data_IF_572271051274
#
_entry.id   IF_572271051274
#
_cell.length_a   1.000
_cell.length_b   1.000
_cell.length_c   1.000
_cell.angle_alpha   90.00
_cell.angle_beta   90.00
_cell.angle_gamma   90.00
#
_symmetry.space_group_name_H-M   'P 1'
#
loop_
_entity.id
_entity.type
_entity.pdbx_description
1 polymer ?
#
# COMPACT_ATOMS: atom_id res chain seq x y z
N UNK A 1 59.55 -31.36 16.90
CA UNK A 1 60.30 -31.54 18.05
C UNK A 1 59.75 -30.26 18.90
N UNK A 2 58.71 -30.41 19.54
CA UNK A 2 58.90 -29.05 20.74
C UNK A 2 57.01 -29.17 20.96
N UNK A 3 56.79 -29.47 21.81
CA UNK A 3 55.57 -29.69 22.27
C UNK A 3 55.10 -28.44 23.22
N UNK A 4 54.13 -28.04 23.48
CA UNK A 4 53.31 -26.99 24.27
C UNK A 4 52.21 -27.53 24.49
N UNK A 5 51.66 -28.18 25.53
CA UNK A 5 50.38 -28.58 26.14
C UNK A 5 50.12 -27.42 26.92
N UNK A 6 48.75 -26.77 26.38
CA UNK A 6 47.89 -25.74 27.46
C UNK A 6 46.84 -26.54 27.49
N UNK A 7 46.84 -26.93 29.00
CA UNK A 7 45.41 -27.65 29.47
C UNK A 7 44.36 -26.32 29.91
N UNK A 8 43.45 -26.48 29.29
CA UNK A 8 42.18 -25.53 29.51
C UNK A 8 41.37 -25.78 30.39
N UNK A 9 40.80 -25.04 31.48
CA UNK A 9 40.05 -25.60 32.36
C UNK A 9 38.32 -24.89 31.89
N UNK A 10 37.86 -25.42 31.29
CA UNK A 10 36.32 -24.89 31.52
C UNK A 10 35.79 -25.27 33.15
N UNK A 11 34.48 -24.37 33.30
CA UNK A 11 33.75 -23.99 32.67
C UNK A 11 33.21 -22.53 32.77
N UNK A 12 32.36 -21.90 32.16
CA UNK A 12 31.30 -20.98 32.86
C UNK A 12 32.14 -19.38 32.53
N UNK A 13 31.91 -18.56 31.08
CA UNK A 13 30.68 -17.27 31.20
C UNK A 13 31.07 -16.78 29.76
N UNK A 14 29.71 -16.23 29.77
CA UNK A 14 29.35 -15.15 28.42
C UNK A 14 29.81 -15.63 27.01
N UNK A 15 29.43 -16.71 26.56
CA UNK A 15 29.37 -16.86 25.27
C UNK A 15 27.94 -15.84 24.65
N UNK A 16 28.12 -14.41 25.08
CA UNK A 16 27.04 -14.35 23.88
C UNK A 16 27.75 -13.02 22.86
N UNK A 17 28.06 -13.32 21.69
CA UNK A 17 27.54 -12.97 20.46
C UNK A 17 27.34 -11.44 20.46
N UNK A 18 27.62 -10.63 20.19
CA UNK A 18 27.25 -9.34 19.87
C UNK A 18 26.75 -9.27 18.17
N UNK A 19 25.41 -9.76 18.55
CA UNK A 19 24.49 -9.49 17.44
C UNK A 19 24.06 -7.89 17.49
N UNK A 20 25.34 -7.78 15.94
CA UNK A 20 24.81 -6.52 15.56
C UNK A 20 23.82 -6.74 14.41
N UNK A 21 22.11 -6.42 15.19
CA UNK A 21 21.14 -5.62 14.95
C UNK A 21 21.34 -4.88 14.12
N UNK A 22 21.90 -4.59 12.67
CA UNK A 22 21.77 -3.60 11.85
C UNK A 22 19.93 -3.65 11.64
N UNK A 23 20.08 -2.49 12.00
CA UNK A 23 18.25 -1.81 11.88
C UNK A 23 18.40 -1.36 10.35
N UNK A 24 18.41 -1.95 9.34
CA UNK A 24 17.88 -1.50 7.94
C UNK A 24 17.09 -0.73 8.25
N UNK A 25 17.23 0.40 8.13
CA UNK A 25 16.56 1.49 8.44
C UNK A 25 15.24 1.65 7.14
N UNK A 26 13.97 1.41 7.66
CA UNK A 26 13.11 1.53 6.94
C UNK A 26 12.91 2.80 5.60
N UNK A 27 13.32 2.48 4.66
CA UNK A 27 12.84 3.50 3.66
C UNK A 27 11.81 3.97 3.48
N UNK A 28 11.60 5.22 3.89
CA UNK A 28 10.41 5.90 4.11
C UNK A 28 10.27 5.50 2.23
N UNK A 29 9.31 4.73 1.97
CA UNK A 29 8.97 4.42 0.79
C UNK A 29 8.41 5.47 0.03
N UNK A 30 8.78 5.99 -0.54
CA UNK A 30 8.81 7.23 -1.89
C UNK A 30 7.24 7.93 -1.37
N UNK A 31 7.04 9.02 -0.21
CA UNK A 31 5.41 9.44 -0.11
C UNK A 31 5.34 10.13 -0.90
N UNK A 32 3.70 10.12 -1.47
CA UNK A 32 3.52 10.62 -2.13
C UNK A 32 2.93 12.28 -2.06
N UNK A 33 3.28 13.23 -1.80
CA UNK A 33 2.16 14.27 -1.30
C UNK A 33 1.27 14.75 -1.60
N UNK A 34 0.28 15.64 -0.93
CA UNK A 34 -1.07 16.16 -1.49
C UNK A 34 -0.79 16.94 -2.41
N UNK A 35 0.04 17.58 -2.32
CA UNK A 35 0.68 18.23 -4.28
C UNK A 35 0.13 17.25 -5.44
N UNK A 36 1.54 16.57 -5.14
CA UNK A 36 1.64 15.50 -6.22
C UNK A 36 0.23 14.68 -6.51
N UNK A 37 -0.81 14.22 -5.47
CA UNK A 37 -2.29 13.76 -5.40
C UNK A 37 -2.62 14.73 -6.41
N UNK A 38 -2.91 16.19 -6.40
CA UNK A 38 -4.00 17.16 -6.87
C UNK A 38 -3.46 17.58 -7.92
N UNK A 39 -2.28 17.37 -8.48
CA UNK A 39 -1.88 17.57 -9.97
C UNK A 39 -1.96 16.41 -10.55
N UNK A 40 -1.97 15.24 -10.49
CA UNK A 40 -2.15 14.01 -11.10
C UNK A 40 -3.48 13.11 -11.14
N UNK A 41 -4.18 13.25 -12.09
CA UNK A 41 -5.68 12.80 -12.51
C UNK A 41 -5.35 11.21 -11.90
N UNK A 42 -4.41 10.65 -12.00
CA UNK A 42 -4.35 8.78 -11.82
C UNK A 42 -4.65 8.83 -9.85
N UNK A 43 -4.49 9.81 -9.01
CA UNK A 43 -4.78 10.11 -7.99
C UNK A 43 -6.35 10.24 -7.79
N UNK A 44 -7.25 10.13 -8.58
CA UNK A 44 -8.53 10.67 -8.68
C UNK A 44 -9.66 9.63 -9.45
N UNK A 45 -10.97 9.74 -9.07
CA UNK A 45 -12.01 8.88 -9.23
C UNK A 45 -11.94 9.03 -10.59
N UNK A 46 -12.00 8.15 -12.11
CA UNK A 46 -12.83 8.60 -12.81
C UNK A 46 -13.99 9.24 -13.02
N UNK A 47 -14.33 9.87 -14.36
CA UNK A 47 -15.65 10.26 -13.98
C UNK A 47 -16.86 9.03 -14.60
N UNK A 48 -17.76 9.01 -13.90
CA UNK A 48 -18.98 7.82 -14.16
C UNK A 48 -20.05 8.26 -15.10
N UNK A 49 -19.46 8.19 -16.55
CA UNK A 49 -20.25 9.23 -17.78
C UNK A 49 -20.78 7.29 -18.29
N UNK A 50 -20.76 6.59 -17.94
CA UNK A 50 -21.20 5.35 -18.27
C UNK A 50 -21.76 4.47 -16.87
N UNK A 51 -22.91 2.99 -16.96
CA UNK A 51 -23.03 2.27 -16.04
C UNK A 51 -22.63 1.03 -17.40
N UNK A 52 -21.13 -0.26 -16.24
CA UNK A 52 -21.20 0.25 -15.33
C UNK A 52 -20.39 1.68 -15.07
N UNK A 53 -19.93 2.32 -14.18
CA UNK A 53 -18.66 3.21 -13.79
C UNK A 53 -17.51 2.35 -13.92
N UNK A 54 -16.36 2.80 -14.27
CA UNK A 54 -15.01 2.42 -14.72
C UNK A 54 -14.10 2.68 -13.14
N UNK A 55 -13.56 2.04 -12.55
CA UNK A 55 -12.44 2.60 -11.09
C UNK A 55 -11.62 1.78 -12.04
N UNK A 56 -10.06 2.93 -11.82
CA UNK A 56 -9.18 2.41 -12.15
C UNK A 56 -8.34 3.82 -11.67
N UNK A 57 -7.14 3.54 -10.65
CA UNK A 57 -6.54 4.63 -10.53
C UNK A 57 -5.63 3.89 -9.07
N UNK A 58 -4.30 4.75 -8.90
CA UNK A 58 -3.30 4.86 -7.91
C UNK A 58 -3.84 4.90 -6.82
N UNK A 59 -4.90 5.52 -6.34
CA UNK A 59 -5.22 5.76 -4.84
C UNK A 59 -5.56 7.03 -4.41
N UNK A 60 -5.42 7.91 -3.49
CA UNK A 60 -4.98 8.95 -3.62
C UNK A 60 -5.98 9.17 -1.84
N UNK A 61 -7.00 10.34 -1.78
CA UNK A 61 -7.53 10.55 -0.98
C UNK A 61 -8.50 9.58 -0.55
N UNK A 62 -8.79 8.62 0.06
CA UNK A 62 -9.83 7.70 0.46
C UNK A 62 -11.40 8.52 0.41
N UNK A 63 -11.41 9.49 1.16
CA UNK A 63 -13.05 10.06 1.52
C UNK A 63 -13.42 10.07 -0.10
N UNK A 64 -12.42 11.36 -0.71
CA UNK A 64 -13.09 11.65 -2.34
C UNK A 64 -13.43 9.98 -2.93
N UNK A 65 -12.69 8.87 -3.00
CA UNK A 65 -12.98 8.09 -3.64
C UNK A 65 -14.45 7.69 -3.01
N UNK A 66 -14.55 7.59 -1.66
CA UNK A 66 -15.42 6.65 -1.20
C UNK A 66 -16.97 7.68 -1.26
N UNK A 67 -16.83 8.86 -1.72
CA UNK A 67 -17.89 9.50 -2.12
C UNK A 67 -18.41 9.46 -3.27
N UNK A 68 -17.36 9.40 -4.07
CA UNK A 68 -17.39 9.25 -5.56
C UNK A 68 -18.24 7.76 -5.96
N UNK A 69 -17.99 6.76 -5.15
CA UNK A 69 -19.06 5.63 -4.96
C UNK A 69 -20.34 5.71 -4.63
N UNK A 70 -20.31 6.10 -3.38
CA UNK A 70 -21.85 6.60 -2.35
C UNK A 70 -22.41 7.56 -3.51
N UNK A 71 -22.14 8.60 -3.75
CA UNK A 71 -23.05 8.94 -4.67
C UNK A 71 -24.04 8.64 -6.26
N UNK A 72 -22.94 7.38 -7.09
CA UNK A 72 -23.36 7.00 -7.98
C UNK A 72 -23.99 5.45 -7.64
N UNK A 73 -23.66 4.97 -6.44
CA UNK A 73 -24.41 3.72 -5.65
C UNK A 73 -25.97 4.66 -5.62
N UNK A 74 -26.04 5.76 -5.03
CA UNK A 74 -27.09 5.90 -4.73
C UNK A 74 -27.79 6.65 -5.95
N UNK A 75 -27.79 6.60 -6.88
CA UNK A 75 -28.46 6.92 -8.25
C UNK A 75 -28.60 5.44 -9.60
N UNK A 76 -28.22 4.30 -8.43
CA UNK A 76 -28.36 3.07 -9.28
C UNK A 76 -27.25 3.01 -10.09
N UNK A 77 -26.23 3.59 -9.89
CA UNK A 77 -24.95 2.45 -10.99
C UNK A 77 -24.59 1.08 -10.02
N UNK A 78 -23.67 0.78 -11.48
CA UNK A 78 -23.25 -0.52 -11.02
C UNK A 78 -21.33 0.26 -11.77
N UNK A 79 -20.67 -0.89 -10.77
CA UNK A 79 -19.25 -0.46 -10.97
C UNK A 79 -18.42 -1.82 -11.31
N UNK A 80 -17.50 -1.59 -12.21
CA UNK A 80 -16.27 -2.26 -12.65
C UNK A 80 -14.69 -2.11 -12.12
N UNK A 81 -14.06 -2.82 -12.16
CA UNK A 81 -12.48 -2.64 -12.10
C UNK A 81 -12.03 -3.02 -13.65
N UNK A 82 -11.11 -1.99 -14.06
CA UNK A 82 -10.56 -2.38 -15.30
C UNK A 82 -8.88 -1.91 -14.92
N UNK A 83 -7.92 -2.46 -15.51
CA UNK A 83 -6.78 -1.49 -15.35
C UNK A 83 -6.13 -1.93 -13.47
N UNK A 84 -5.47 -0.89 -13.55
CA UNK A 84 -5.02 -0.90 -11.98
C UNK A 84 -5.71 -0.13 -11.01
N UNK A 85 -6.11 -0.71 -9.78
CA UNK A 85 -6.91 0.51 -8.74
C UNK A 85 -6.33 -0.12 -7.56
N UNK A 86 -5.41 0.72 -6.87
CA UNK A 86 -4.36 0.54 -5.41
C UNK A 86 -5.30 1.61 -4.91
N UNK A 87 -4.66 1.43 -3.27
CA UNK A 87 -5.24 2.13 -2.52
C UNK A 87 -6.55 2.47 -2.22
N UNK A 88 -6.47 3.84 -1.89
CA UNK A 88 -7.84 4.38 -1.91
C UNK A 88 -8.73 3.85 -3.35
N UNK A 89 -8.84 3.53 -4.68
CA UNK A 89 -9.28 3.09 -4.91
C UNK A 89 -9.71 2.05 -4.99
N UNK A 90 -8.99 0.75 -4.34
CA UNK A 90 -9.57 -0.43 -4.02
C UNK A 90 -10.64 -0.52 -2.80
N UNK A 91 -10.00 0.17 -1.92
CA UNK A 91 -11.22 0.58 -0.62
C UNK A 91 -12.35 0.87 -1.53
N UNK A 92 -12.00 1.93 -2.20
CA UNK A 92 -13.21 2.04 -2.92
C UNK A 92 -14.15 1.03 -4.16
N UNK A 93 -13.79 -0.06 -4.44
CA UNK A 93 -14.04 -0.66 -5.29
C UNK A 93 -14.22 -1.77 -4.28
N UNK A 94 -13.64 -2.38 -3.35
CA UNK A 94 -14.78 -3.13 -1.98
C UNK A 94 -15.86 -2.62 -1.75
N UNK A 95 -15.78 -1.30 -0.99
CA UNK A 95 -17.73 -0.54 -1.02
C UNK A 95 -18.22 -0.49 -2.12
N UNK A 96 -18.16 -0.95 -3.47
CA UNK A 96 -18.85 -0.26 -4.15
C UNK A 96 -19.42 -1.94 -4.60
N UNK A 97 -18.96 -3.33 -4.48
CA UNK A 97 -19.09 -4.16 -4.62
C UNK A 97 -18.79 -4.65 -5.94
N UNK A 98 -17.55 -3.78 -6.43
CA UNK A 98 -17.40 -3.70 -7.95
C UNK A 98 -16.98 -5.29 -8.82
N UNK A 99 -17.02 -5.59 -9.61
CA UNK A 99 -17.38 -6.49 -10.75
C UNK A 99 -15.61 -5.98 -11.00
N UNK A 100 -14.58 -6.88 -10.62
CA UNK A 100 -13.33 -7.03 -11.11
C UNK A 100 -13.44 -7.57 -12.82
N UNK A 101 -12.81 -6.82 -13.77
CA UNK A 101 -12.48 -7.49 -14.96
C UNK A 101 -11.76 -8.16 -15.05
N UNK A 102 -11.78 -9.09 -16.22
CA UNK A 102 -9.97 -9.75 -16.75
C UNK A 102 -8.89 -8.95 -16.79
N UNK A 103 -7.98 -9.27 -16.48
CA UNK A 103 -6.74 -8.09 -16.49
C UNK A 103 -6.66 -7.62 -15.46
N UNK A 104 -7.85 -7.03 -14.40
CA UNK A 104 -7.48 -5.59 -13.61
C UNK A 104 -7.01 -6.22 -12.54
N UNK A 105 -6.00 -5.30 -11.60
CA UNK A 105 -5.63 -5.76 -10.86
C UNK A 105 -5.74 -4.83 -9.26
N UNK A 106 -6.06 -5.30 -8.31
CA UNK A 106 -6.34 -4.86 -7.08
C UNK A 106 -4.97 -4.55 -6.14
N UNK A 107 -4.53 -3.78 -5.82
CA UNK A 107 -3.46 -3.37 -4.78
C UNK A 107 -4.09 -2.74 -3.65
N UNK A 108 -3.85 -3.69 -2.97
CA UNK A 108 -3.97 -3.09 -1.52
C UNK A 108 -3.17 -2.70 -0.28
N UNK A 109 -3.31 -1.39 0.02
CA UNK A 109 -2.46 -0.81 0.95
C UNK A 109 -3.41 -0.48 2.35
N UNK A 110 -2.95 -0.20 3.50
CA UNK A 110 -3.29 0.50 4.57
C UNK A 110 -3.21 1.92 3.98
N UNK A 111 -4.45 2.52 4.67
CA UNK A 111 -4.75 3.92 4.46
C UNK A 111 -3.16 4.53 5.15
N UNK A 112 -2.33 5.61 4.97
CA UNK A 112 -1.51 5.96 5.62
C UNK A 112 -2.06 7.87 5.46
N UNK A 113 -1.47 8.06 6.43
CA UNK A 113 -1.99 10.05 6.51
C UNK A 113 -0.92 10.96 5.46
N UNK A 114 -1.63 11.63 5.10
CA UNK A 114 -1.28 12.29 4.02
C UNK A 114 -0.23 13.18 4.41
N UNK A 115 0.78 13.23 3.73
CA UNK A 115 1.52 14.25 4.34
C UNK A 115 1.83 15.60 3.10
N UNK A 116 1.68 16.85 3.88
CA UNK A 116 1.44 18.27 3.03
C UNK A 116 2.77 18.71 3.90
N UNK A 117 3.50 18.80 2.30
CA UNK A 117 5.07 19.67 2.63
C UNK A 117 4.54 20.84 1.69
#
# INVERSE_FOLDING_TARGET
>A
MLTVHLTLPAPWRAACLAMLVAVSGCSAGNVVTVREMIGDASYWPPVCNSDPCVLSGNGGITDVWQRHVDTNLARGRQFVVKGVCASACEIAARRAHAKVLPGATLIVHEPQPAVIL
#
